data_IF_163505212549
#
_entry.id   IF_163505212549
#
_cell.length_a   1.000
_cell.length_b   1.000
_cell.length_c   1.000
_cell.angle_alpha   90.00
_cell.angle_beta   90.00
_cell.angle_gamma   90.00
#
_symmetry.space_group_name_H-M   'P 1'
#
loop_
_entity.id
_entity.type
_entity.pdbx_description
1 polymer ?
#
# COMPACT_ATOMS: atom_id res chain seq x y z
N UNK A 1 -33.90 13.36 16.29
CA UNK A 1 -33.23 14.55 15.96
C UNK A 1 -31.94 14.10 16.01
N UNK A 2 -31.28 14.38 14.95
CA UNK A 2 -29.92 14.56 14.50
C UNK A 2 -29.16 13.00 14.35
N UNK A 3 -29.84 12.12 13.10
CA UNK A 3 -28.99 11.61 12.45
C UNK A 3 -28.01 12.74 11.21
N UNK A 4 -26.69 12.60 12.10
CA UNK A 4 -25.80 13.71 10.87
C UNK A 4 -24.31 12.54 12.03
N UNK A 5 -24.00 11.85 11.41
CA UNK A 5 -22.57 12.25 10.31
C UNK A 5 -22.70 10.82 9.71
N UNK A 6 -23.50 10.18 8.67
CA UNK A 6 -22.69 9.68 7.31
C UNK A 6 -22.17 10.97 6.75
N UNK A 7 -21.17 11.54 6.60
CA UNK A 7 -20.78 12.12 5.34
C UNK A 7 -20.47 11.01 4.88
N UNK A 8 -20.93 10.46 3.50
CA UNK A 8 -20.51 9.90 3.02
C UNK A 8 -19.41 11.16 1.88
N UNK A 9 -18.25 10.94 2.10
CA UNK A 9 -17.21 11.24 1.32
C UNK A 9 -17.77 10.52 0.45
N UNK A 10 -18.63 11.04 -0.99
CA UNK A 10 -18.93 10.42 -2.08
C UNK A 10 -17.82 11.22 -2.74
N UNK A 11 -16.58 10.65 -2.63
CA UNK A 11 -15.54 10.48 -3.78
C UNK A 11 -16.19 10.39 -5.05
N UNK A 12 -17.20 10.74 -5.56
CA UNK A 12 -17.50 10.81 -6.87
C UNK A 12 -16.97 11.01 -7.90
N UNK A 13 -16.36 10.37 -9.08
CA UNK A 13 -15.97 10.63 -10.57
C UNK A 13 -14.61 11.39 -10.27
N UNK A 14 -13.91 10.01 -10.37
CA UNK A 14 -12.28 10.42 -10.97
C UNK A 14 -11.69 10.68 -9.97
N UNK A 15 -11.11 9.74 -8.49
CA UNK A 15 -10.16 9.87 -8.15
C UNK A 15 -8.72 9.12 -9.10
N UNK A 16 -7.70 10.23 -9.38
CA UNK A 16 -6.56 10.34 -10.25
C UNK A 16 -5.59 9.36 -9.89
N UNK A 17 -5.61 8.88 -8.63
CA UNK A 17 -4.72 7.76 -8.47
C UNK A 17 -5.47 6.22 -8.67
N UNK A 18 -6.71 6.37 -8.18
CA UNK A 18 -7.52 5.08 -8.45
C UNK A 18 -7.52 4.54 -10.35
N UNK A 19 -6.85 5.32 -11.36
CA UNK A 19 -6.85 5.04 -12.59
C UNK A 19 -5.00 4.81 -13.11
N UNK A 20 -4.38 4.64 -11.47
CA UNK A 20 -2.76 4.62 -11.96
C UNK A 20 -2.55 2.99 -12.44
N UNK A 21 -1.86 3.07 -13.86
CA UNK A 21 -1.33 1.52 -13.83
C UNK A 21 -0.11 1.23 -13.32
N UNK A 22 -0.16 0.53 -12.63
CA UNK A 22 0.91 0.15 -12.29
C UNK A 22 1.81 -1.17 -12.46
N UNK A 23 3.08 -1.22 -13.38
CA UNK A 23 3.85 -2.26 -14.01
C UNK A 23 4.47 -3.05 -13.26
N UNK A 24 4.24 -3.68 -11.88
CA UNK A 24 5.37 -4.53 -10.84
C UNK A 24 6.53 -5.69 -11.66
N UNK A 25 6.22 -4.90 -12.46
CA UNK A 25 7.43 -6.62 -13.20
C UNK A 25 8.61 -6.45 -12.18
N UNK A 26 9.28 -5.77 -11.38
CA UNK A 26 10.32 -7.08 -10.55
C UNK A 26 9.63 -7.57 -9.76
N UNK A 27 8.12 -7.49 -9.38
CA UNK A 27 7.76 -8.47 -8.16
C UNK A 27 7.40 -9.13 -8.78
N UNK A 28 6.94 -8.87 -10.00
CA UNK A 28 6.36 -10.26 -10.85
C UNK A 28 6.86 -11.22 -11.43
N UNK A 29 8.26 -10.67 -11.88
CA UNK A 29 9.34 -11.60 -13.08
C UNK A 29 10.34 -12.38 -11.83
N UNK A 30 10.34 -11.40 -10.77
CA UNK A 30 11.78 -11.82 -10.32
C UNK A 30 11.37 -12.34 -8.57
N UNK A 31 12.25 -13.66 -8.17
CA UNK A 31 11.74 -14.37 -7.19
C UNK A 31 11.64 -13.44 -5.93
N UNK A 32 10.56 -13.98 -5.49
CA UNK A 32 10.05 -12.97 -3.75
C UNK A 32 10.42 -14.12 -2.55
N UNK A 33 10.90 -13.52 -1.76
CA UNK A 33 10.84 -14.18 -0.73
C UNK A 33 9.02 -14.33 0.18
N UNK A 34 9.40 -15.78 0.20
CA UNK A 34 8.33 -16.68 1.01
C UNK A 34 7.75 -16.04 2.19
N UNK A 35 8.60 -15.53 2.88
CA UNK A 35 8.22 -14.93 4.19
C UNK A 35 7.70 -13.46 4.40
N UNK A 36 6.50 -13.15 4.64
CA UNK A 36 6.33 -11.88 4.69
C UNK A 36 6.35 -11.43 6.29
N UNK A 37 7.11 -12.05 7.40
CA UNK A 37 7.20 -11.32 9.02
C UNK A 37 8.71 -10.50 8.93
N UNK A 38 7.99 -9.57 9.89
CA UNK A 38 8.83 -8.32 9.57
C UNK A 38 9.65 -8.88 10.83
N UNK A 39 10.70 -9.85 10.84
CA UNK A 39 11.82 -10.28 11.55
C UNK A 39 13.00 -10.13 10.82
N UNK A 40 14.21 -10.15 11.40
CA UNK A 40 15.87 -10.71 10.87
C UNK A 40 15.78 -11.85 10.49
N UNK A 41 16.04 -12.24 9.24
CA UNK A 41 16.45 -13.75 9.02
C UNK A 41 17.02 -13.45 7.66
N UNK A 42 17.86 -14.99 7.02
CA UNK A 42 18.34 -14.80 5.70
C UNK A 42 17.81 -15.05 4.75
N UNK A 43 17.85 -14.32 3.80
CA UNK A 43 16.74 -14.48 2.77
C UNK A 43 18.13 -15.03 1.40
N UNK A 44 17.41 -15.98 1.02
CA UNK A 44 18.55 -16.39 0.16
C UNK A 44 17.49 -16.69 -1.39
N UNK A 45 18.33 -16.48 -2.70
CA UNK A 45 17.73 -16.37 -3.71
C UNK A 45 16.37 -15.70 -4.06
N UNK A 46 16.41 -14.81 -2.88
CA UNK A 46 15.13 -14.13 -3.52
C UNK A 46 15.79 -12.41 -3.78
N UNK A 47 14.94 -11.63 -4.63
CA UNK A 47 15.20 -10.14 -5.37
C UNK A 47 14.26 -9.33 -4.48
N UNK A 48 13.50 -9.66 -3.26
CA UNK A 48 12.69 -9.01 -2.68
C UNK A 48 11.86 -9.65 -1.78
N UNK A 49 11.19 -9.06 -0.91
CA UNK A 49 10.33 -9.86 0.64
C UNK A 49 9.26 -9.01 0.94
N UNK A 50 7.74 -9.27 0.57
CA UNK A 50 6.74 -8.62 0.94
C UNK A 50 6.61 -8.06 2.44
N UNK A 51 6.72 -6.95 2.46
CA UNK A 51 6.02 -6.01 3.56
C UNK A 51 5.25 -5.17 3.81
N UNK A 52 4.50 -4.84 4.52
CA UNK A 52 3.54 -4.17 4.96
C UNK A 52 3.83 -3.05 5.42
N UNK A 53 3.85 -1.30 4.74
CA UNK A 53 4.46 -0.64 5.90
C UNK A 53 3.49 0.11 6.98
N UNK A 54 4.43 0.50 7.75
CA UNK A 54 3.99 0.79 9.29
C UNK A 54 3.32 1.86 8.92
N UNK A 55 1.88 2.61 9.46
CA UNK A 55 1.58 4.13 8.97
C UNK A 55 2.02 4.80 10.11
N UNK A 56 1.84 6.29 10.08
CA UNK A 56 2.75 7.51 11.08
C UNK A 56 1.32 7.77 11.24
N UNK A 57 1.24 8.47 12.63
CA UNK A 57 0.02 8.76 13.60
C UNK A 57 -0.48 10.20 12.99
N UNK A 58 0.20 11.19 12.47
CA UNK A 58 -0.37 12.30 11.71
C UNK A 58 -0.04 12.85 10.19
N UNK A 59 0.31 12.22 9.72
CA UNK A 59 0.15 12.15 8.24
C UNK A 59 -0.27 13.59 7.69
N UNK A 60 1.32 14.33 7.11
CA UNK A 60 0.78 16.34 6.57
C UNK A 60 1.50 16.08 5.23
N UNK A 61 0.86 16.67 4.02
CA UNK A 61 1.11 16.93 3.03
C UNK A 61 2.37 18.53 3.39
N UNK A 62 3.75 18.22 2.42
CA UNK A 62 4.63 19.43 2.63
C UNK A 62 4.73 20.31 2.02
N UNK A 63 4.53 19.58 0.28
CA UNK A 63 5.14 20.10 -1.08
C UNK A 63 3.95 19.57 -1.80
#
# INVERSE_FOLDING_TARGET
MNDALTSPDTQDARDPLATLDFDNRFVAELPGDPDPSPRPRQVFGAAWSPVDPTPVAAPRLLA
#
